data_IF_364457393146
#
_entry.id   IF_364457393146
#
_cell.length_a   1.000
_cell.length_b   1.000
_cell.length_c   1.000
_cell.angle_alpha   90.00
_cell.angle_beta   90.00
_cell.angle_gamma   90.00
#
_symmetry.space_group_name_H-M   'P 1'
#
loop_
_entity.id
_entity.type
_entity.pdbx_description
1 polymer ?
#
# COMPACT_ATOMS: atom_id res chain seq x y z
N UNK A 1 -18.75 20.51 42.40
CA UNK A 1 -18.35 21.53 41.50
C UNK A 1 -17.91 20.60 40.29
N UNK A 2 -18.63 20.18 39.38
CA UNK A 2 -17.62 19.22 38.05
C UNK A 2 -16.92 20.13 37.23
N UNK A 3 -15.62 19.32 37.08
CA UNK A 3 -14.97 20.01 35.86
C UNK A 3 -15.79 19.75 34.52
N UNK A 4 -15.88 20.60 33.69
CA UNK A 4 -16.52 20.49 32.49
C UNK A 4 -15.44 19.64 31.74
N UNK A 5 -15.30 18.16 31.33
CA UNK A 5 -14.46 18.05 30.52
C UNK A 5 -14.31 18.62 29.35
N UNK A 6 -13.95 19.28 28.93
CA UNK A 6 -13.91 19.67 27.53
C UNK A 6 -13.68 18.81 26.47
N UNK A 7 -14.91 18.52 25.97
CA UNK A 7 -14.96 17.14 25.03
C UNK A 7 -14.27 17.93 23.70
N UNK A 8 -13.18 16.78 23.59
CA UNK A 8 -12.47 16.67 22.23
C UNK A 8 -12.79 16.35 21.48
N UNK A 9 -13.11 17.19 20.19
CA UNK A 9 -13.59 16.79 18.79
C UNK A 9 -12.15 16.64 17.86
N UNK A 10 -12.42 16.01 16.82
CA UNK A 10 -13.93 14.47 16.75
C UNK A 10 -14.47 14.06 17.33
N UNK A 11 -15.41 13.45 18.00
CA UNK A 11 -15.99 12.06 18.52
C UNK A 11 -15.55 11.11 17.59
N UNK A 12 -14.79 10.83 18.79
CA UNK A 12 -13.89 9.45 18.24
C UNK A 12 -13.63 8.72 18.99
N UNK A 13 -12.88 7.41 18.64
CA UNK A 13 -12.00 6.12 19.25
C UNK A 13 -10.84 6.62 18.86
N UNK A 14 -9.96 7.33 19.85
CA UNK A 14 -8.17 7.95 19.43
C UNK A 14 -7.38 6.97 20.00
N UNK A 15 -6.51 6.77 18.92
CA UNK A 15 -5.49 5.80 18.70
C UNK A 15 -4.35 6.03 18.88
N UNK A 16 -3.38 5.89 20.17
CA UNK A 16 -2.10 6.92 19.90
C UNK A 16 -0.59 5.82 19.64
N UNK A 17 0.18 6.57 19.86
CA UNK A 17 1.61 6.02 19.74
C UNK A 17 2.57 7.04 20.65
N UNK A 18 3.53 6.66 21.00
CA UNK A 18 4.99 7.61 21.75
C UNK A 18 5.60 7.40 20.53
N UNK A 19 6.64 8.45 19.80
CA UNK A 19 7.59 8.05 18.83
C UNK A 19 8.65 9.30 19.21
N UNK A 20 10.26 8.44 18.71
CA UNK A 20 11.44 8.69 18.93
C UNK A 20 11.82 9.51 17.94
N UNK A 21 11.04 10.24 16.66
CA UNK A 21 11.49 10.34 15.76
C UNK A 21 11.27 11.90 15.81
N UNK A 22 11.85 12.52 14.52
CA UNK A 22 11.29 14.27 14.38
C UNK A 22 10.27 14.29 13.25
N UNK A 23 9.87 13.17 13.11
CA UNK A 23 8.58 12.48 12.12
C UNK A 23 7.57 12.06 12.74
N UNK A 24 6.34 11.71 12.06
CA UNK A 24 5.72 10.55 12.54
C UNK A 24 5.92 8.94 11.92
N UNK A 25 6.15 8.10 12.79
CA UNK A 25 6.41 6.75 12.50
C UNK A 25 5.36 6.39 12.18
N UNK A 26 3.89 5.92 11.04
CA UNK A 26 2.81 5.39 11.08
C UNK A 26 3.35 4.14 11.18
N UNK A 27 4.18 3.35 10.50
CA UNK A 27 4.23 1.70 10.64
C UNK A 27 4.87 1.42 12.05
N UNK A 28 5.63 2.15 12.54
CA UNK A 28 5.66 1.61 13.95
C UNK A 28 4.40 1.61 15.09
N UNK A 29 4.11 2.86 14.81
CA UNK A 29 2.34 3.30 15.72
C UNK A 29 1.25 1.88 14.87
N UNK A 30 1.37 1.62 13.96
CA UNK A 30 0.57 0.49 13.56
C UNK A 30 0.97 -0.92 14.47
N UNK A 31 2.55 -0.77 14.36
CA UNK A 31 3.03 -2.16 14.57
C UNK A 31 2.77 -2.24 16.65
N UNK A 32 3.04 -1.34 16.85
CA UNK A 32 2.60 -0.88 18.78
C UNK A 32 1.07 -0.84 18.74
N UNK A 33 0.20 -0.54 17.92
CA UNK A 33 -1.28 -0.99 18.28
C UNK A 33 -1.72 -2.11 17.89
N UNK A 34 -1.16 -3.03 16.93
CA UNK A 34 -1.23 -4.57 16.54
C UNK A 34 -0.57 -5.59 17.71
N UNK A 35 0.38 -4.90 18.53
CA UNK A 35 1.03 -5.71 19.58
C UNK A 35 -0.29 -5.99 21.30
N UNK A 36 -1.28 -5.33 20.88
CA UNK A 36 -2.71 -5.22 22.01
C UNK A 36 -3.30 -6.51 21.41
N UNK A 37 -3.12 -7.15 20.61
CA UNK A 37 -3.49 -8.16 20.29
C UNK A 37 -3.58 -9.38 21.17
N UNK A 38 -2.36 -9.61 21.62
CA UNK A 38 -2.12 -10.16 22.77
C UNK A 38 -2.61 -10.24 23.96
N UNK A 39 -3.29 -9.21 24.18
CA UNK A 39 -3.76 -8.75 25.50
C UNK A 39 -5.58 -9.61 25.82
N UNK A 40 -6.00 -10.39 24.86
CA UNK A 40 -7.53 -10.30 24.38
C UNK A 40 -7.51 -11.45 24.26
N UNK A 41 -7.72 -12.24 25.57
CA UNK A 41 -8.01 -13.20 25.50
C UNK A 41 -9.56 -14.34 24.61
N UNK A 42 -9.59 -13.93 23.18
CA UNK A 42 -10.31 -14.13 22.44
C UNK A 42 -11.26 -12.69 22.20
N UNK A 43 -12.52 -13.01 21.89
CA UNK A 43 -13.66 -11.61 21.48
C UNK A 43 -13.77 -10.30 22.41
N UNK A 44 -13.25 -9.63 21.98
CA UNK A 44 -12.82 -8.42 23.20
C UNK A 44 -14.11 -7.68 23.60
N UNK A 45 -14.05 -7.91 24.98
CA UNK A 45 -15.27 -8.27 26.35
C UNK A 45 -15.78 -6.41 25.47
N UNK A 46 -17.35 -6.61 26.11
CA UNK A 46 -18.42 -5.47 26.38
C UNK A 46 -17.40 -4.16 27.06
N UNK A 47 -17.35 -3.05 26.53
CA UNK A 47 -17.01 -1.86 26.73
C UNK A 47 -17.42 -1.16 28.56
N UNK A 48 -17.39 -1.96 29.80
CA UNK A 48 -18.65 -2.04 30.68
C UNK A 48 -17.13 -1.21 31.84
N UNK A 49 -17.98 -0.76 33.13
CA UNK A 49 -17.76 -0.42 34.19
C UNK A 49 -16.67 -1.30 34.83
N UNK A 50 -16.84 -2.62 34.60
CA UNK A 50 -16.20 -3.86 35.42
C UNK A 50 -14.71 -3.93 34.61
N UNK A 51 -14.92 -3.72 32.94
CA UNK A 51 -14.14 -4.03 31.95
C UNK A 51 -12.39 -3.36 32.23
N UNK A 52 -11.48 -4.27 32.72
CA UNK A 52 -10.08 -3.24 32.84
C UNK A 52 -9.51 -3.27 31.51
N UNK A 53 -9.63 -4.13 30.87
CA UNK A 53 -8.33 -4.21 29.68
C UNK A 53 -8.65 -3.12 29.03
N UNK A 54 -10.02 -2.67 28.89
CA UNK A 54 -9.42 -0.84 27.93
C UNK A 54 -8.97 0.24 28.90
N UNK A 55 -8.50 0.49 30.38
CA UNK A 55 -7.46 1.04 30.65
C UNK A 55 -6.30 1.16 30.18
N UNK A 56 -5.77 0.53 29.72
CA UNK A 56 -5.06 0.50 28.23
C UNK A 56 -5.49 1.12 27.17
N UNK A 57 -4.60 2.48 27.20
CA UNK A 57 -4.25 3.33 25.95
C UNK A 57 -4.44 2.57 24.60
N UNK A 58 -3.25 1.53 24.56
CA UNK A 58 -2.84 0.89 23.66
C UNK A 58 -4.13 -0.50 23.14
N UNK A 59 -4.92 -0.86 23.87
CA UNK A 59 -5.72 -1.97 23.61
C UNK A 59 -7.09 -0.76 23.40
N UNK A 60 -7.16 0.38 23.56
CA UNK A 60 -7.91 1.09 22.96
C UNK A 60 -7.61 1.43 21.85
N UNK A 61 -6.05 1.84 21.44
CA UNK A 61 -5.51 2.16 20.21
C UNK A 61 -5.82 0.92 19.08
N UNK A 62 -5.53 -0.35 19.57
CA UNK A 62 -6.35 -1.37 18.58
C UNK A 62 -7.45 -1.53 18.19
N UNK A 63 -8.21 -1.70 18.94
CA UNK A 63 -9.72 -1.34 18.72
C UNK A 63 -10.04 0.25 17.92
N UNK A 64 -9.31 1.37 17.93
CA UNK A 64 -9.45 1.98 16.85
C UNK A 64 -9.24 1.17 15.32
N UNK A 65 -7.70 0.84 15.25
CA UNK A 65 -7.46 0.94 14.21
C UNK A 65 -8.29 0.07 13.31
N UNK A 66 -8.62 -1.14 14.21
CA UNK A 66 -10.01 -2.03 13.49
C UNK A 66 -11.47 -1.97 13.62
N UNK A 67 -11.76 -0.20 13.42
CA UNK A 67 -13.13 0.18 13.47
C UNK A 67 -13.67 -0.40 12.92
N UNK A 68 -14.82 -1.05 13.28
CA UNK A 68 -15.70 -1.93 12.72
C UNK A 68 -16.95 -1.30 12.12
N UNK A 69 -17.00 -0.13 12.10
CA UNK A 69 -18.42 0.73 11.88
C UNK A 69 -18.06 0.98 10.40
N UNK A 70 -19.25 0.99 9.63
CA UNK A 70 -19.37 1.03 8.35
C UNK A 70 -18.33 2.41 7.82
N UNK A 71 -17.50 2.17 6.98
CA UNK A 71 -17.14 3.65 5.59
C UNK A 71 -16.52 4.55 7.10
N UNK A 72 -15.27 3.65 8.08
CA UNK A 72 -14.65 4.37 9.14
C UNK A 72 -13.72 5.42 8.58
N UNK A 73 -13.65 6.69 8.95
CA UNK A 73 -12.73 7.49 8.66
C UNK A 73 -11.60 7.71 9.74
N UNK A 74 -10.50 8.13 9.00
CA UNK A 74 -9.40 8.54 10.23
C UNK A 74 -8.67 9.87 9.88
N UNK A 75 -8.69 10.67 11.17
CA UNK A 75 -7.86 12.04 11.07
C UNK A 75 -6.16 11.70 11.98
N UNK A 76 -5.04 12.05 11.22
CA UNK A 76 -3.96 11.86 12.54
C UNK A 76 -3.45 13.24 12.45
N UNK A 77 -2.45 13.45 13.26
CA UNK A 77 -1.96 14.10 13.67
C UNK A 77 -0.49 13.73 14.64
N UNK A 78 0.41 14.44 14.08
CA UNK A 78 1.69 14.44 14.81
C UNK A 78 1.87 15.97 16.29
N UNK A 79 2.34 15.00 16.96
CA UNK A 79 2.44 16.11 17.93
C UNK A 79 3.41 15.90 18.61
N UNK A 80 4.43 17.52 18.97
CA UNK A 80 5.30 17.32 19.67
C UNK A 80 4.96 18.20 20.82
N UNK A 81 4.70 17.52 22.24
CA UNK A 81 4.58 18.21 23.41
C UNK A 81 5.75 18.94 23.98
N UNK A 82 6.33 19.95 24.13
CA UNK A 82 7.64 20.55 24.79
C UNK A 82 7.73 19.77 26.43
N UNK A 83 8.77 20.14 26.88
CA UNK A 83 9.08 19.63 28.57
C UNK A 83 8.51 20.49 29.12
N UNK A 84 7.51 20.87 30.31
CA UNK A 84 7.62 21.48 31.03
C UNK A 84 8.73 22.10 31.82
N UNK A 85 8.42 23.49 31.92
CA UNK A 85 9.64 24.27 31.98
C UNK A 85 9.98 24.07 33.60
N UNK A 86 10.64 23.22 34.49
CA UNK A 86 10.73 23.46 35.78
C UNK A 86 10.36 24.55 36.35
N UNK A 87 9.23 24.91 37.32
CA UNK A 87 9.22 25.82 38.31
C UNK A 87 10.72 25.97 39.28
N UNK A 88 11.52 27.67 39.36
CA UNK A 88 12.18 27.79 39.93
C UNK A 88 11.96 27.60 41.63
N UNK A 89 12.55 26.37 42.26
CA UNK A 89 12.35 26.13 43.32
C UNK A 89 12.85 24.46 43.89
N UNK A 90 11.94 23.39 43.21
CA UNK A 90 11.56 22.13 43.83
C UNK A 90 12.87 21.52 43.09
N UNK A 91 13.49 20.93 44.39
CA UNK A 91 14.95 20.00 44.48
C UNK A 91 14.09 18.45 44.55
N UNK A 92 14.47 18.22 43.15
CA UNK A 92 14.60 16.47 42.86
C UNK A 92 13.03 16.35 42.01
N UNK A 93 13.18 16.00 41.19
CA UNK A 93 12.34 15.12 40.55
C UNK A 93 12.72 15.05 38.89
N UNK A 94 12.06 13.97 38.26
CA UNK A 94 12.97 13.37 36.76
C UNK A 94 12.88 14.81 35.73
N UNK A 95 13.93 14.62 34.98
CA UNK A 95 13.42 15.79 33.99
C UNK A 95 12.51 15.85 33.07
N UNK A 96 11.47 16.32 33.11
CA UNK A 96 10.24 16.24 31.77
C UNK A 96 11.01 16.17 30.39
N UNK A 97 10.95 14.87 29.83
CA UNK A 97 11.29 15.12 28.60
C UNK A 97 10.47 15.39 27.35
N UNK A 98 10.59 16.19 26.44
CA UNK A 98 9.90 16.38 25.34
C UNK A 98 8.89 14.93 24.76
N UNK A 99 7.43 14.82 24.80
CA UNK A 99 6.77 13.98 24.14
C UNK A 99 6.58 14.33 22.83
N UNK A 100 6.87 13.16 21.87
CA UNK A 100 6.45 13.22 20.81
C UNK A 100 5.72 12.26 20.87
N UNK A 101 4.12 12.32 19.89
CA UNK A 101 3.21 11.05 19.40
C UNK A 101 2.60 11.59 18.45
N UNK A 102 2.08 10.09 17.79
CA UNK A 102 1.67 10.11 16.88
C UNK A 102 -0.38 9.74 17.76
N UNK A 103 -1.30 10.77 17.40
CA UNK A 103 -2.42 10.43 17.60
C UNK A 103 -3.08 10.39 16.50
N UNK A 104 -3.80 10.03 16.51
CA UNK A 104 -5.19 8.97 15.45
C UNK A 104 -6.93 9.12 16.04
N UNK A 105 -7.88 9.82 15.39
CA UNK A 105 -9.20 9.58 15.77
C UNK A 105 -9.66 8.74 14.59
N UNK A 106 -10.48 8.09 14.91
CA UNK A 106 -11.24 6.98 13.79
C UNK A 106 -12.72 7.65 14.62
N UNK A 107 -13.70 7.79 13.30
CA UNK A 107 -14.76 8.22 13.48
C UNK A 107 -16.05 7.31 12.21
N UNK A 108 -17.03 6.58 12.62
CA UNK A 108 -17.49 6.68 14.21
C UNK A 108 -16.48 6.21 15.10
N UNK A 109 -16.99 6.01 16.64
CA UNK A 109 -16.49 5.55 17.45
C UNK A 109 -16.65 4.59 17.73
N UNK A 110 -15.47 3.79 17.71
CA UNK A 110 -15.06 1.93 17.53
C UNK A 110 -15.21 1.61 18.86
N UNK A 111 -15.44 2.42 20.02
CA UNK A 111 -15.25 2.02 21.52
C UNK A 111 -16.55 2.70 21.61
N UNK A 112 -18.18 1.95 22.06
CA UNK A 112 -18.97 3.02 22.96
C UNK A 112 -18.98 2.24 24.30
N UNK A 113 -19.83 2.66 24.91
CA UNK A 113 -20.33 2.04 26.36
C UNK A 113 -21.54 1.20 26.25
N UNK A 114 -21.00 0.13 27.09
CA UNK A 114 -21.74 -1.26 27.40
C UNK A 114 -21.43 -2.21 26.12
N UNK A 115 -21.11 -1.78 24.89
CA UNK A 115 -20.85 -2.50 23.67
C UNK A 115 -19.69 -3.31 23.61
N UNK A 116 -19.67 -4.76 22.95
CA UNK A 116 -18.86 -5.38 22.83
C UNK A 116 -18.29 -4.62 21.28
N UNK A 117 -16.96 -3.90 21.53
CA UNK A 117 -16.60 -3.35 20.22
C UNK A 117 -16.45 -4.14 18.54
N UNK A 118 -16.92 -5.82 18.64
CA UNK A 118 -16.55 -6.64 17.75
C UNK A 118 -17.49 -7.38 17.88
N UNK A 119 -18.20 -8.25 16.63
CA UNK A 119 -18.76 -9.15 16.54
C UNK A 119 -18.01 -10.85 16.31
N UNK A 120 -18.27 -11.90 16.86
CA UNK A 120 -17.51 -12.52 16.01
C UNK A 120 -16.68 -12.72 15.18
N UNK A 121 -17.61 -12.27 13.91
CA UNK A 121 -16.81 -12.93 12.68
C UNK A 121 -16.35 -11.85 12.21
N UNK A 122 -15.90 -10.70 13.16
CA UNK A 122 -15.17 -9.45 12.64
C UNK A 122 -13.86 -9.54 13.82
N UNK A 123 -13.80 -10.10 14.72
CA UNK A 123 -12.90 -10.81 15.81
C UNK A 123 -11.98 -12.19 15.05
N UNK A 124 -12.52 -12.48 14.06
CA UNK A 124 -12.58 -13.88 13.43
C UNK A 124 -11.57 -13.84 11.85
N UNK A 125 -11.80 -12.84 11.61
CA UNK A 125 -11.42 -11.97 10.00
C UNK A 125 -10.11 -11.06 10.73
N UNK A 126 -10.36 -10.26 12.04
CA UNK A 126 -8.85 -9.53 12.32
C UNK A 126 -8.11 -10.56 12.93
N UNK A 127 -8.52 -11.71 13.83
CA UNK A 127 -7.61 -12.98 14.40
C UNK A 127 -7.11 -13.10 13.11
N UNK A 128 -7.58 -13.98 11.68
CA UNK A 128 -7.08 -14.14 10.91
C UNK A 128 -5.95 -13.47 10.38
N UNK A 129 -6.38 -12.04 10.05
CA UNK A 129 -5.46 -11.25 9.42
C UNK A 129 -4.08 -11.25 10.21
N UNK A 130 -4.38 -10.83 11.37
CA UNK A 130 -2.89 -10.93 11.95
C UNK A 130 -2.01 -12.08 12.55
N UNK A 131 -2.61 -13.22 12.52
CA UNK A 131 -1.91 -14.51 12.83
C UNK A 131 -1.28 -14.80 11.40
N UNK A 132 -1.93 -14.11 10.18
CA UNK A 132 -1.71 -14.56 8.60
C UNK A 132 -0.65 -13.78 8.17
N UNK A 133 -0.33 -12.67 8.72
CA UNK A 133 0.35 -11.85 8.59
C UNK A 133 2.30 -12.10 9.27
N UNK A 134 2.34 -13.49 9.92
CA UNK A 134 3.38 -13.71 10.64
C UNK A 134 3.75 -15.44 10.17
N UNK A 135 4.52 -15.56 9.54
CA UNK A 135 5.62 -16.95 9.15
C UNK A 135 6.47 -16.32 9.88
N UNK A 136 6.65 -16.64 10.92
CA UNK A 136 8.03 -16.98 12.14
C UNK A 136 8.66 -15.87 12.76
N UNK A 137 8.84 -15.75 13.87
CA UNK A 137 9.39 -16.14 14.68
C UNK A 137 8.90 -16.31 15.88
N UNK A 138 8.86 -17.80 16.73
CA UNK A 138 8.53 -18.05 18.35
C UNK A 138 9.68 -17.01 19.01
N UNK A 139 9.35 -16.00 19.80
CA UNK A 139 10.84 -16.95 21.47
C UNK A 139 9.61 -16.10 22.58
N UNK A 140 9.46 -17.28 22.99
CA UNK A 140 8.70 -17.17 24.55
C UNK A 140 9.39 -16.03 25.83
N UNK A 141 8.60 -15.71 26.42
CA UNK A 141 8.54 -14.64 27.40
C UNK A 141 9.84 -15.16 28.33
N UNK A 142 11.15 -14.03 28.34
CA UNK A 142 11.88 -13.18 29.55
C UNK A 142 11.77 -12.47 29.91
N UNK A 143 11.16 -12.09 30.84
CA UNK A 143 11.27 -10.82 31.74
C UNK A 143 12.68 -10.55 32.58
N UNK A 144 13.19 -9.94 31.75
CA UNK A 144 14.38 -9.30 32.88
C UNK A 144 14.38 -7.41 32.68
N UNK A 145 14.26 -6.35 33.05
CA UNK A 145 14.60 -5.14 33.52
C UNK A 145 16.24 -4.99 33.25
N UNK A 146 16.31 -4.23 32.83
CA UNK A 146 17.55 -2.90 33.52
C UNK A 146 18.67 -2.71 32.18
N UNK A 147 18.78 -1.42 31.89
CA UNK A 147 20.00 -1.11 31.38
C UNK A 147 20.97 -1.47 30.41
N UNK A 148 21.91 -0.81 29.29
CA UNK A 148 22.70 -0.14 29.37
C UNK A 148 22.73 1.02 27.87
N UNK A 149 22.52 1.98 27.93
CA UNK A 149 22.80 3.17 26.91
C UNK A 149 24.21 2.96 27.12
N UNK A 150 24.94 2.93 25.69
CA UNK A 150 25.98 3.44 25.53
C UNK A 150 26.71 2.27 24.05
N UNK A 151 26.11 2.76 22.95
CA UNK A 151 27.03 2.44 21.31
C UNK A 151 26.34 2.83 20.21
N UNK A 152 25.84 4.34 20.28
CA UNK A 152 26.08 5.03 19.31
C UNK A 152 26.46 6.78 19.33
N UNK A 153 27.67 6.72 19.71
CA UNK A 153 28.25 7.61 19.23
C UNK A 153 29.42 7.43 18.51
N UNK A 154 29.67 8.34 16.99
CA UNK A 154 30.87 8.23 16.48
C UNK A 154 30.30 7.40 14.61
N UNK A 155 29.87 8.42 14.38
CA UNK A 155 30.51 8.54 12.80
C UNK A 155 29.79 9.99 12.34
N UNK A 156 30.11 10.93 12.28
CA UNK A 156 29.50 11.99 11.45
C UNK A 156 31.16 12.55 11.61
N UNK A 157 31.33 13.40 10.18
CA UNK A 157 32.45 14.04 9.92
C UNK A 157 33.49 13.22 8.50
N UNK A 158 33.26 13.28 7.25
CA UNK A 158 34.44 14.10 6.52
C UNK A 158 33.41 14.70 5.65
N UNK A 159 33.53 16.02 5.59
CA UNK A 159 34.81 16.79 4.80
C UNK A 159 34.74 16.30 3.36
N UNK A 160 34.00 18.04 2.71
CA UNK A 160 33.93 18.54 1.33
C UNK A 160 35.72 18.89 1.26
N UNK A 161 35.98 18.52 -0.33
CA UNK A 161 37.39 18.92 -0.63
C UNK A 161 36.81 18.94 -1.96
N UNK A 162 36.88 20.82 -2.24
CA UNK A 162 36.53 20.66 -3.31
C UNK A 162 38.22 20.72 -4.12
N UNK A 163 38.37 19.89 -4.95
CA UNK A 163 39.37 20.04 -6.29
C UNK A 163 39.19 20.33 -7.33
N UNK A 164 39.43 21.58 -7.98
CA UNK A 164 39.29 22.09 -9.62
C UNK A 164 40.09 20.98 -10.84
N UNK A 165 39.79 20.58 -11.35
CA UNK A 165 40.26 20.32 -12.31
C UNK A 165 39.31 20.49 -13.29
N UNK A 166 40.18 21.40 -13.96
CA UNK A 166 39.37 22.25 -15.68
C UNK A 166 40.27 20.77 -16.28
N UNK A 167 38.96 20.24 -17.04
CA UNK A 167 39.51 19.33 -18.32
C UNK A 167 38.14 20.33 -19.55
N UNK A 168 38.70 20.43 -20.80
CA UNK A 168 37.45 20.87 -21.68
C UNK A 168 36.18 20.42 -21.50
N UNK A 169 35.54 21.05 -21.89
CA UNK A 169 33.92 21.39 -21.80
C UNK A 169 33.33 20.05 -22.03
N UNK A 170 32.78 19.04 -21.26
CA UNK A 170 31.41 18.11 -21.52
C UNK A 170 30.48 18.42 -20.98
N UNK A 171 29.23 18.95 -20.58
CA UNK A 171 28.13 19.14 -19.56
C UNK A 171 28.00 17.40 -19.60
N UNK A 172 27.61 17.03 -18.27
CA UNK A 172 27.38 15.77 -17.92
C UNK A 172 25.99 15.70 -18.37
N UNK A 173 26.48 14.84 -19.41
CA UNK A 173 24.69 14.05 -20.04
C UNK A 173 23.95 13.48 -18.76
N UNK A 174 22.36 14.40 -18.66
CA UNK A 174 21.84 14.11 -18.22
C UNK A 174 21.09 12.59 -18.29
N UNK A 175 21.39 11.34 -18.37
CA UNK A 175 20.63 10.09 -18.80
C UNK A 175 20.50 9.79 -17.44
N UNK A 176 18.72 10.16 -17.76
CA UNK A 176 17.42 9.76 -16.90
C UNK A 176 17.51 7.91 -16.78
N UNK A 177 17.44 7.27 -15.54
CA UNK A 177 17.42 6.11 -15.80
C UNK A 177 16.21 5.52 -15.38
N UNK A 178 15.49 3.74 -16.11
CA UNK A 178 14.25 3.85 -15.57
C UNK A 178 14.71 2.75 -14.33
N UNK A 179 13.66 3.61 -12.64
CA UNK A 179 13.87 2.83 -11.99
C UNK A 179 12.46 2.00 -11.78
N UNK A 180 12.65 1.04 -10.62
CA UNK A 180 11.34 0.21 -9.89
C UNK A 180 11.64 -0.09 -8.46
N UNK A 181 10.45 0.21 -7.38
CA UNK A 181 11.03 0.06 -6.17
C UNK A 181 9.63 -1.23 -6.27
N UNK A 182 10.22 -2.12 -5.32
CA UNK A 182 8.39 -3.16 -5.17
C UNK A 182 7.63 -2.31 -3.85
N UNK A 183 6.43 -2.51 -4.09
CA UNK A 183 5.52 -1.84 -3.24
C UNK A 183 4.72 -3.42 -2.95
N UNK A 184 4.04 -3.39 -1.55
CA UNK A 184 3.17 -4.11 -0.71
C UNK A 184 1.80 -3.46 -1.27
N UNK A 185 0.48 -3.81 -2.15
CA UNK A 185 -0.14 -3.19 -2.41
C UNK A 185 -1.47 -4.29 -1.52
N UNK A 186 -1.33 -5.17 -1.12
CA UNK A 186 -1.98 -6.48 -0.61
C UNK A 186 -2.81 -6.17 -0.10
N UNK A 187 -2.67 -5.13 0.58
CA UNK A 187 -3.90 -4.48 1.31
C UNK A 187 -5.04 -4.46 0.74
N UNK A 188 -4.82 -3.45 0.05
CA UNK A 188 -5.72 -2.29 -0.38
C UNK A 188 -6.85 -3.40 -1.71
N UNK A 189 -5.90 -4.29 -2.20
CA UNK A 189 -6.66 -5.46 -3.07
C UNK A 189 -7.07 -5.94 -2.61
N UNK A 190 -6.73 -6.62 -1.54
CA UNK A 190 -7.63 -7.26 -0.59
C UNK A 190 -9.03 -7.08 0.35
N UNK A 191 -8.91 -5.87 0.47
CA UNK A 191 -9.59 -5.26 1.11
C UNK A 191 -11.39 -5.08 -0.11
N UNK A 192 -10.62 -5.03 -1.16
CA UNK A 192 -11.84 -4.85 -2.73
C UNK A 192 -12.04 -6.48 -2.78
N UNK A 193 -11.56 -7.41 -2.60
CA UNK A 193 -11.50 -8.68 -2.78
C UNK A 193 -12.90 -9.53 -1.71
N UNK A 194 -12.20 -9.30 -0.60
CA UNK A 194 -13.17 -9.36 0.23
C UNK A 194 -14.52 -8.99 0.07
N UNK A 195 -14.62 -7.88 0.22
CA UNK A 195 -16.22 -7.71 -0.05
C UNK A 195 -17.15 -8.38 -1.57
N UNK A 196 -16.36 -9.17 -2.26
CA UNK A 196 -16.99 -10.11 -3.45
C UNK A 196 -16.66 -11.21 -2.93
N UNK A 197 -16.25 -11.75 -2.04
CA UNK A 197 -15.99 -13.43 -1.39
C UNK A 197 -14.99 -13.63 -1.95
N UNK A 198 -13.88 -13.55 -2.38
CA UNK A 198 -12.64 -13.90 -3.04
C UNK A 198 -11.45 -13.79 -1.78
N UNK A 199 -10.97 -15.04 -1.95
CA UNK A 199 -9.95 -15.40 -0.77
C UNK A 199 -8.70 -14.19 -1.56
N UNK A 200 -7.97 -13.61 -0.72
CA UNK A 200 -7.04 -12.71 -0.40
C UNK A 200 -5.52 -12.77 -0.74
N UNK A 201 -5.23 -12.81 -1.69
CA UNK A 201 -3.52 -12.82 -2.32
C UNK A 201 -2.73 -12.87 -1.37
N UNK A 202 -1.92 -13.60 -1.87
CA UNK A 202 -0.71 -13.64 -0.86
C UNK A 202 0.47 -12.91 -1.34
N UNK A 203 1.59 -12.98 -0.79
CA UNK A 203 2.39 -12.36 -1.29
C UNK A 203 3.24 -13.48 -2.39
N UNK A 204 3.80 -13.03 -3.55
CA UNK A 204 4.95 -14.03 -4.08
C UNK A 204 6.03 -13.98 -3.74
N UNK A 205 6.15 -14.88 -3.61
CA UNK A 205 7.68 -15.68 -3.22
C UNK A 205 9.11 -15.69 -4.22
N UNK A 206 9.95 -15.02 -3.64
CA UNK A 206 10.86 -14.50 -4.10
C UNK A 206 11.72 -16.11 -5.18
N UNK A 207 11.62 -17.23 -3.92
CA UNK A 207 12.01 -18.37 -4.17
C UNK A 207 11.21 -19.40 -5.00
N UNK A 208 10.08 -19.05 -5.60
CA UNK A 208 9.42 -19.66 -6.21
C UNK A 208 10.03 -20.36 -7.47
N UNK A 209 9.76 -21.70 -8.30
CA UNK A 209 9.71 -22.05 -9.30
C UNK A 209 8.54 -22.32 -9.66
N UNK A 210 7.88 -21.91 -11.00
CA UNK A 210 8.63 -20.12 -11.51
C UNK A 210 8.94 -19.50 -10.92
N UNK A 211 9.53 -18.24 -10.86
CA UNK A 211 9.36 -17.14 -10.27
C UNK A 211 7.61 -16.48 -10.24
N UNK A 212 7.76 -15.84 -9.02
CA UNK A 212 6.35 -15.42 -9.25
C UNK A 212 6.54 -13.96 -8.70
N UNK A 213 7.74 -13.16 -8.46
CA UNK A 213 7.91 -11.83 -8.34
C UNK A 213 8.27 -11.02 -9.65
N UNK A 214 8.01 -9.74 -9.62
CA UNK A 214 8.32 -8.96 -10.81
C UNK A 214 10.08 -8.95 -10.49
N UNK A 215 11.06 -9.30 -11.65
CA UNK A 215 12.40 -9.62 -11.70
C UNK A 215 13.17 -7.86 -11.86
N UNK A 216 12.84 -6.87 -10.88
CA UNK A 216 13.21 -5.66 -11.45
C UNK A 216 14.96 -5.43 -10.37
N UNK A 217 15.30 -6.66 -10.06
CA UNK A 217 16.61 -6.72 -9.64
C UNK A 217 17.00 -7.86 -9.92
N UNK A 218 18.43 -7.68 -10.57
CA UNK A 218 19.42 -9.15 -11.56
C UNK A 218 19.24 -10.38 -10.62
N UNK A 219 19.32 -11.26 -11.01
CA UNK A 219 19.52 -12.78 -10.04
C UNK A 219 20.93 -12.89 -9.99
N UNK A 220 21.38 -12.72 -8.81
CA UNK A 220 22.96 -12.93 -8.57
C UNK A 220 23.42 -14.75 -9.15
N UNK A 221 24.20 -14.92 -10.32
CA UNK A 221 24.36 -15.85 -10.81
C UNK A 221 24.75 -17.43 -9.60
N UNK A 222 24.88 -17.17 -8.09
CA UNK A 222 25.28 -18.02 -7.20
C UNK A 222 24.14 -17.94 -5.87
N UNK A 223 23.00 -18.18 -6.43
CA UNK A 223 21.91 -18.78 -5.62
C UNK A 223 21.94 -17.72 -4.20
N UNK A 224 21.80 -16.82 -4.11
CA UNK A 224 21.31 -15.58 -3.02
C UNK A 224 20.78 -14.58 -3.85
N UNK A 225 19.04 -15.22 -3.74
CA UNK A 225 18.05 -13.72 -3.35
C UNK A 225 18.73 -12.87 -2.33
N UNK A 226 18.31 -11.88 -2.96
CA UNK A 226 18.96 -10.76 -2.81
C UNK A 226 19.90 -9.53 -3.16
N UNK A 227 19.93 -9.72 -4.32
CA UNK A 227 20.47 -8.76 -5.32
C UNK A 227 20.06 -6.87 -5.48
N UNK A 228 20.42 -6.24 -5.06
CA UNK A 228 20.23 -4.85 -5.08
C UNK A 228 20.39 -4.07 -6.55
N UNK A 229 21.32 -5.12 -6.97
CA UNK A 229 21.29 -4.00 -8.56
C UNK A 229 20.06 -4.55 -9.46
N UNK A 230 19.82 -3.48 -10.34
CA UNK A 230 18.88 -3.11 -10.73
C UNK A 230 18.75 -4.19 -11.83
N UNK A 231 17.64 -5.19 -12.96
CA UNK A 231 17.70 -5.31 -13.94
C UNK A 231 17.03 -4.75 -15.04
N UNK A 232 18.48 -3.75 -15.18
CA UNK A 232 18.06 -2.61 -16.62
C UNK A 232 17.54 -2.91 -17.78
N UNK A 233 17.33 -4.32 -18.01
CA UNK A 233 17.10 -5.21 -19.59
C UNK A 233 15.50 -5.53 -19.35
N UNK A 234 15.17 -5.69 -17.67
CA UNK A 234 13.62 -5.49 -17.70
C UNK A 234 13.13 -4.55 -17.32
N UNK A 235 13.56 -3.07 -16.75
CA UNK A 235 12.63 -2.37 -16.36
C UNK A 235 12.44 -1.43 -17.78
N UNK A 236 13.65 -1.55 -18.72
CA UNK A 236 14.25 -1.00 -20.34
C UNK A 236 12.60 -1.58 -21.13
N UNK A 237 12.45 -2.69 -20.98
CA UNK A 237 10.91 -3.20 -21.55
C UNK A 237 10.29 -3.01 -21.02
N UNK A 238 9.61 -2.85 -19.85
CA UNK A 238 8.51 -2.87 -19.36
C UNK A 238 8.47 -1.38 -19.20
N UNK A 239 9.24 -0.22 -19.30
CA UNK A 239 8.92 1.11 -19.36
C UNK A 239 8.51 1.57 -20.58
N UNK A 240 9.02 0.47 -21.91
CA UNK A 240 8.74 0.69 -23.45
C UNK A 240 7.00 0.03 -23.67
N UNK A 241 6.83 -0.81 -23.36
CA UNK A 241 5.49 -1.83 -23.31
C UNK A 241 4.69 -0.57 -22.05
N UNK A 242 4.72 0.04 -21.24
CA UNK A 242 4.20 1.04 -20.50
C UNK A 242 3.53 2.19 -21.41
N UNK A 243 5.06 3.02 -22.21
CA UNK A 243 4.73 4.32 -22.83
C UNK A 243 3.98 3.82 -24.16
N UNK A 244 3.60 2.57 -24.70
CA UNK A 244 2.38 2.12 -25.42
C UNK A 244 1.74 1.73 -24.92
N UNK A 245 1.22 1.91 -24.06
CA UNK A 245 -0.15 0.98 -23.54
C UNK A 245 -0.06 -0.59 -23.33
N UNK A 246 0.91 -1.29 -24.19
CA UNK A 246 0.62 -2.38 -24.54
C UNK A 246 1.22 -3.28 -23.36
N UNK A 247 1.21 -3.08 -22.04
CA UNK A 247 1.77 -3.97 -21.11
C UNK A 247 0.60 -5.11 -21.01
N UNK A 248 0.68 -6.09 -21.54
CA UNK A 248 -0.25 -7.09 -21.97
C UNK A 248 0.69 -8.58 -21.87
N UNK A 249 -0.18 -9.60 -21.64
CA UNK A 249 0.12 -10.88 -21.31
C UNK A 249 1.40 -11.45 -22.30
N UNK A 250 2.43 -11.98 -21.72
CA UNK A 250 3.28 -12.75 -22.63
C UNK A 250 4.49 -12.23 -23.01
N UNK A 251 4.75 -10.90 -22.90
CA UNK A 251 6.02 -10.01 -23.20
C UNK A 251 6.74 -9.63 -21.68
N UNK A 252 6.03 -9.84 -20.63
CA UNK A 252 7.04 -9.89 -19.34
C UNK A 252 6.76 -10.69 -18.20
N UNK A 253 8.14 -11.24 -17.93
CA UNK A 253 7.57 -11.92 -16.68
C UNK A 253 7.27 -11.73 -15.61
N UNK A 254 7.18 -12.37 -14.10
CA UNK A 254 6.58 -13.74 -14.39
C UNK A 254 5.61 -13.85 -14.91
N UNK A 255 5.04 -15.16 -15.59
CA UNK A 255 3.67 -15.63 -15.71
C UNK A 255 2.53 -15.54 -15.12
N UNK A 256 1.64 -14.50 -15.47
CA UNK A 256 0.08 -14.10 -14.70
C UNK A 256 -0.49 -13.00 -15.38
N UNK A 257 -1.41 -12.55 -14.81
CA UNK A 257 -2.25 -11.29 -15.12
C UNK A 257 -1.71 -10.32 -14.57
N UNK A 258 -1.66 -8.92 -15.41
CA UNK A 258 -0.95 -7.73 -14.78
C UNK A 258 -1.93 -7.01 -14.49
N UNK A 259 -1.99 -6.04 -13.66
CA UNK A 259 -2.74 -4.81 -13.46
C UNK A 259 -1.87 -3.80 -13.16
N UNK A 260 -2.80 -2.28 -14.07
CA UNK A 260 -1.55 -1.44 -14.28
C UNK A 260 -2.24 -0.10 -14.14
N UNK A 261 -1.40 1.03 -13.46
CA UNK A 261 -2.41 2.28 -13.23
C UNK A 261 -0.97 3.29 -13.28
N UNK A 262 -1.45 4.25 -13.93
CA UNK A 262 -0.52 5.34 -14.29
C UNK A 262 -0.48 6.35 -12.89
N UNK A 263 0.32 6.96 -12.71
CA UNK A 263 0.25 7.93 -11.19
C UNK A 263 1.01 9.02 -11.46
N UNK A 264 0.70 9.70 -10.73
CA UNK A 264 1.20 11.31 -10.71
C UNK A 264 2.26 11.60 -9.81
N UNK A 265 2.45 10.50 -8.39
CA UNK A 265 2.82 10.57 -7.56
C UNK A 265 4.08 10.71 -7.34
N UNK A 266 4.86 10.64 -6.21
CA UNK A 266 6.60 10.29 -6.25
C UNK A 266 6.77 8.87 -5.28
N UNK A 267 5.68 8.26 -5.02
CA UNK A 267 5.25 6.95 -4.50
C UNK A 267 4.26 6.20 -4.92
N UNK A 268 3.85 4.95 -4.65
CA UNK A 268 2.96 4.39 -5.10
C UNK A 268 1.93 4.56 -4.49
N UNK A 269 0.53 4.74 -4.90
CA UNK A 269 -0.34 5.07 -4.30
C UNK A 269 -1.79 3.44 -4.48
N UNK A 270 -1.48 2.56 -3.71
CA UNK A 270 -2.11 1.73 -4.27
C UNK A 270 -3.78 1.31 -3.84
N UNK A 271 -4.24 2.73 -3.78
CA UNK A 271 -5.88 2.19 -3.38
C UNK A 271 -6.73 3.06 -4.60
N UNK A 272 -5.61 4.40 -5.10
CA UNK A 272 -5.95 5.03 -6.10
C UNK A 272 -5.73 4.04 -7.38
N UNK A 273 -4.72 3.19 -7.50
CA UNK A 273 -4.59 1.86 -8.13
C UNK A 273 -5.81 0.98 -8.40
N UNK A 274 -5.82 0.65 -7.29
CA UNK A 274 -7.31 -0.16 -7.54
C UNK A 274 -9.01 0.24 -7.16
N UNK A 275 -9.01 1.66 -7.03
CA UNK A 275 -10.39 2.86 -7.10
C UNK A 275 -10.12 2.67 -9.25
N UNK A 276 -9.00 2.88 -9.89
CA UNK A 276 -9.21 2.65 -11.04
C UNK A 276 -9.44 1.68 -11.81
N UNK A 277 -8.76 0.56 -11.45
CA UNK A 277 -9.08 -1.03 -12.07
C UNK A 277 -10.41 -1.01 -11.80
N UNK A 278 -11.01 -0.54 -10.77
CA UNK A 278 -12.64 -1.03 -10.27
C UNK A 278 -13.73 0.04 -11.48
N UNK A 279 -12.89 0.82 -11.50
CA UNK A 279 -13.93 1.83 -13.06
C UNK A 279 -14.11 1.08 -14.25
N UNK A 280 -13.14 0.42 -14.51
CA UNK A 280 -13.51 -0.44 -15.49
C UNK A 280 -14.44 -1.58 -15.57
N UNK A 281 -15.09 -1.82 -14.44
CA UNK A 281 -16.47 -2.50 -14.18
C UNK A 281 -17.42 -2.28 -15.53
N UNK A 282 -17.62 -0.60 -15.53
CA UNK A 282 -18.32 -0.34 -16.21
C UNK A 282 -18.37 -0.47 -18.37
N UNK A 283 -17.20 -0.89 -18.37
CA UNK A 283 -16.54 -1.71 -19.35
C UNK A 283 -17.18 -3.25 -20.06
N UNK A 284 -17.95 -3.50 -19.06
CA UNK A 284 -18.64 -5.26 -19.24
C UNK A 284 -20.11 -4.89 -19.03
N UNK A 285 -20.41 -5.12 -20.06
CA UNK A 285 -22.21 -5.59 -20.34
C UNK A 285 -23.05 -7.13 -20.05
N UNK A 286 -22.39 -7.33 -18.53
CA UNK A 286 -22.38 -8.45 -17.95
C UNK A 286 -21.09 -9.19 -17.34
N UNK A 287 -21.60 -10.69 -17.57
CA UNK A 287 -20.22 -11.71 -17.66
C UNK A 287 -19.33 -11.22 -18.29
N UNK A 288 -18.18 -11.12 -17.98
CA UNK A 288 -17.07 -11.03 -19.33
C UNK A 288 -16.84 -12.16 -19.99
N UNK A 289 -17.01 -12.11 -21.40
CA UNK A 289 -16.96 -13.35 -22.63
C UNK A 289 -15.92 -14.02 -22.43
N UNK A 290 -15.67 -15.35 -23.18
CA UNK A 290 -14.25 -15.92 -22.86
C UNK A 290 -12.95 -15.12 -23.43
N UNK A 291 -11.77 -15.49 -22.75
CA UNK A 291 -10.85 -14.51 -23.16
C UNK A 291 -10.19 -15.26 -24.18
N UNK A 292 -9.93 -13.65 -25.35
CA UNK A 292 -9.13 -13.77 -26.06
C UNK A 292 -8.59 -12.75 -26.24
N UNK A 293 -7.07 -12.78 -27.04
CA UNK A 293 -6.02 -11.66 -27.54
C UNK A 293 -6.80 -10.99 -28.28
N UNK A 294 -7.43 -11.16 -29.24
CA UNK A 294 -8.13 -10.01 -30.43
C UNK A 294 -9.27 -9.78 -30.02
N UNK A 295 -10.13 -10.29 -28.85
CA UNK A 295 -11.54 -9.51 -28.46
C UNK A 295 -11.19 -7.94 -27.45
N UNK A 296 -12.16 -7.24 -28.45
CA UNK A 296 -12.11 -5.90 -27.75
C UNK A 296 -11.93 -5.69 -26.77
N UNK A 297 -12.97 -5.92 -25.58
CA UNK A 297 -12.66 -5.59 -24.19
C UNK A 297 -11.75 -5.87 -23.79
N UNK A 298 -10.48 -6.72 -24.21
CA UNK A 298 -9.23 -7.24 -23.28
C UNK A 298 -8.18 -6.62 -23.97
N UNK A 299 -8.51 -5.80 -24.99
CA UNK A 299 -7.38 -5.11 -25.85
C UNK A 299 -7.06 -3.74 -24.54
N UNK A 300 -8.11 -3.77 -23.55
CA UNK A 300 -7.79 -2.40 -22.61
C UNK A 300 -7.33 -3.06 -21.56
N UNK A 301 -5.88 -2.06 -21.12
CA UNK A 301 -5.38 -2.49 -19.64
C UNK A 301 -5.83 -2.45 -18.34
N UNK A 302 -6.36 -1.51 -18.93
CA UNK A 302 -7.77 -1.37 -17.26
C UNK A 302 -8.46 -2.77 -17.24
N UNK A 303 -9.04 -2.52 -18.36
CA UNK A 303 -10.12 -3.82 -18.22
C UNK A 303 -9.42 -5.52 -17.65
N UNK A 304 -8.17 -5.62 -18.64
CA UNK A 304 -7.44 -6.98 -17.87
C UNK A 304 -6.80 -6.56 -16.54
N UNK A 305 -6.39 -5.01 -16.02
CA UNK A 305 -6.43 -4.87 -14.33
C UNK A 305 -7.43 -5.31 -14.10
N UNK A 306 -9.08 -5.08 -14.28
CA UNK A 306 -9.92 -5.30 -13.26
C UNK A 306 -9.91 -6.89 -13.19
N UNK A 307 -9.75 -7.70 -13.91
CA UNK A 307 -10.00 -9.13 -13.88
C UNK A 307 -8.90 -8.85 -13.08
N UNK A 308 -7.81 -9.18 -13.25
CA UNK A 308 -6.66 -9.35 -12.30
C UNK A 308 -7.06 -9.19 -10.58
N UNK A 309 -7.24 -7.92 -10.56
CA UNK A 309 -7.47 -7.64 -9.50
C UNK A 309 -8.55 -8.66 -8.53
N UNK A 310 -9.55 -8.62 -9.45
CA UNK A 310 -10.66 -10.00 -9.04
C UNK A 310 -9.88 -11.36 -9.31
N UNK A 311 -8.70 -11.90 -9.58
CA UNK A 311 -8.29 -13.14 -10.26
C UNK A 311 -8.73 -14.08 -9.34
N UNK A 312 -9.84 -14.93 -10.11
CA UNK A 312 -10.41 -15.91 -9.25
C UNK A 312 -9.52 -17.05 -9.01
N UNK A 313 -8.26 -17.16 -9.47
CA UNK A 313 -7.49 -18.35 -8.76
C UNK A 313 -7.42 -19.04 -7.83
N UNK A 314 -7.22 -20.27 -7.41
CA UNK A 314 -6.99 -21.05 -6.14
C UNK A 314 -5.37 -20.42 -5.28
N UNK A 315 -5.32 -20.12 -4.19
CA UNK A 315 -3.99 -19.72 -3.27
C UNK A 315 -3.40 -18.10 -4.15
N UNK A 316 -4.62 -17.67 -4.58
CA UNK A 316 -3.93 -16.71 -5.98
C UNK A 316 -2.81 -15.65 -4.97
N UNK A 317 -2.05 -15.11 -5.49
CA UNK A 317 -0.43 -14.65 -5.05
C UNK A 317 -0.38 -13.34 -6.17
N UNK A 318 0.26 -12.14 -5.44
CA UNK A 318 0.62 -10.60 -5.85
C UNK A 318 2.18 -10.05 -5.59
N UNK A 319 2.57 -9.90 -6.94
CA UNK A 319 4.14 -8.92 -6.57
C UNK A 319 3.45 -7.37 -7.39
N UNK A 320 3.92 -6.53 -6.80
CA UNK A 320 3.59 -4.96 -7.07
C UNK A 320 5.14 -4.13 -7.05
N UNK A 321 5.76 -3.50 -8.29
CA UNK A 321 6.28 -2.63 -8.47
C UNK A 321 5.68 -1.03 -8.63
N UNK A 322 6.30 -0.13 -8.22
CA UNK A 322 6.20 1.46 -9.12
C UNK A 322 7.51 1.82 -9.30
N UNK A 323 6.67 1.59 -10.83
CA UNK A 323 7.99 1.71 -12.07
C UNK A 323 8.15 3.59 -12.15
N UNK A 324 9.17 4.29 -12.49
CA UNK A 324 9.57 5.77 -12.87
C UNK A 324 10.16 5.81 -14.55
N UNK A 325 9.69 6.01 -15.30
CA UNK A 325 10.24 6.00 -16.64
C UNK A 325 10.31 7.01 -17.34
N UNK A 326 11.16 7.92 -17.54
CA UNK A 326 11.56 9.34 -17.59
C UNK A 326 11.47 9.39 -18.93
N UNK A 327 11.12 11.11 -19.36
CA UNK A 327 11.48 11.20 -20.56
C UNK A 327 12.65 11.13 -21.64
N UNK A 328 12.99 10.51 -22.18
CA UNK A 328 13.70 10.84 -23.88
C UNK A 328 14.85 9.56 -23.21
N UNK A 329 14.21 8.35 -22.27
CA UNK A 329 15.63 7.34 -22.10
C UNK A 329 15.25 6.33 -23.74
N UNK A 330 16.12 6.72 -24.26
CA UNK A 330 16.59 6.28 -25.85
C UNK A 330 17.16 4.32 -25.21
N UNK A 331 16.56 3.05 -25.93
CA UNK A 331 17.44 1.97 -25.70
C UNK A 331 18.82 2.20 -26.92
N UNK A 332 20.27 1.64 -26.14
CA UNK A 332 20.89 2.20 -27.48
C UNK A 332 20.55 0.94 -28.36
N UNK A 333 20.35 2.05 -30.10
CA UNK A 333 19.84 1.21 -30.87
C UNK A 333 18.50 0.47 -31.05
N UNK A 334 17.44 1.21 -31.06
CA UNK A 334 16.20 1.59 -31.69
C UNK A 334 15.62 2.63 -32.04
N UNK A 335 15.66 3.11 -33.52
CA UNK A 335 14.60 4.32 -34.10
C UNK A 335 13.81 4.61 -34.09
N UNK A 336 12.51 4.80 -33.56
CA UNK A 336 11.39 5.61 -34.38
C UNK A 336 10.44 6.19 -33.12
N UNK A 337 10.05 7.67 -33.94
CA UNK A 337 8.57 7.90 -33.41
C UNK A 337 8.24 8.59 -32.75
N UNK A 338 7.64 10.07 -33.38
CA UNK A 338 7.42 10.74 -32.45
C UNK A 338 6.20 10.88 -31.39
N UNK A 339 6.53 10.71 -30.14
CA UNK A 339 5.61 11.07 -28.91
C UNK A 339 5.74 11.38 -27.61
N UNK A 340 5.16 12.44 -27.10
CA UNK A 340 5.59 13.62 -26.29
C UNK A 340 6.17 12.73 -24.99
N UNK A 341 7.53 13.01 -25.04
CA UNK A 341 8.48 12.44 -24.44
C UNK A 341 8.71 12.65 -22.73
N UNK A 342 7.26 12.28 -22.24
CA UNK A 342 6.86 12.82 -20.70
C UNK A 342 7.34 11.55 -19.87
N UNK A 343 8.20 11.85 -18.37
CA UNK A 343 7.91 10.98 -17.96
C UNK A 343 6.76 10.27 -17.87
N UNK A 344 6.78 8.97 -17.24
CA UNK A 344 5.72 8.25 -16.59
C UNK A 344 6.15 7.36 -15.84
N UNK A 345 5.09 7.10 -14.41
CA UNK A 345 5.30 7.00 -13.35
C UNK A 345 3.97 5.87 -13.29
N UNK A 346 3.74 5.01 -13.07
CA UNK A 346 2.65 3.78 -12.77
C UNK A 346 3.19 2.65 -11.63
N UNK A 347 2.21 2.15 -11.21
CA UNK A 347 2.16 0.83 -10.42
C UNK A 347 2.23 -0.14 -11.15
N UNK A 348 2.43 -1.35 -11.41
CA UNK A 348 2.26 -2.35 -12.14
C UNK A 348 2.67 -3.78 -10.93
N UNK A 349 1.34 -4.40 -10.97
CA UNK A 349 1.21 -5.36 -10.49
C UNK A 349 0.85 -7.02 -11.08
N UNK A 350 1.61 -7.99 -10.54
CA UNK A 350 1.49 -8.89 -11.45
C UNK A 350 0.72 -9.99 -10.42
N UNK A 351 -0.35 -10.81 -11.00
CA UNK A 351 -1.09 -11.75 -10.39
C UNK A 351 -0.79 -13.19 -10.46
N UNK A 352 -1.25 -14.21 -9.97
CA UNK A 352 -0.48 -15.80 -9.82
C UNK A 352 -1.56 -16.22 -9.59
N UNK A 353 -2.20 -17.74 -9.66
CA UNK A 353 -1.53 -17.93 -11.24
C UNK A 353 -2.71 -17.26 -12.39
N UNK A 354 -2.09 -17.10 -13.44
CA UNK A 354 -2.87 -16.73 -14.26
C UNK A 354 -4.27 -16.13 -14.33
N UNK A 355 -5.58 -15.18 -14.78
CA UNK A 355 -6.45 -15.18 -14.45
C UNK A 355 -7.45 -15.45 -15.74
N UNK A 356 -6.37 -15.10 -16.55
CA UNK A 356 -6.95 -14.77 -18.15
C UNK A 356 -6.36 -16.37 -19.03
N UNK A 357 -7.47 -17.62 -19.25
CA UNK A 357 -6.91 -18.66 -20.21
C UNK A 357 -7.79 -18.60 -21.38
N UNK A 358 -7.17 -19.06 -22.66
CA UNK A 358 -7.39 -18.68 -23.80
C UNK A 358 -8.94 -19.66 -23.69
N UNK A 359 -9.97 -18.79 -24.36
CA UNK A 359 -10.63 -19.54 -24.24
C UNK A 359 -11.67 -19.65 -23.41
N UNK A 360 -11.42 -19.46 -22.31
CA UNK A 360 -11.84 -19.69 -20.86
C UNK A 360 -12.78 -18.24 -20.44
N UNK A 361 -13.83 -17.97 -20.03
CA UNK A 361 -14.57 -16.67 -19.07
C UNK A 361 -13.59 -16.56 -17.83
N UNK A 362 -12.90 -15.32 -17.67
CA UNK A 362 -12.49 -15.23 -16.03
C UNK A 362 -13.21 -15.75 -15.20
N UNK A 363 -14.76 -15.59 -15.02
CA UNK A 363 -15.27 -15.28 -14.30
C UNK A 363 -16.95 -16.88 -14.22
N UNK A 364 -16.95 -17.26 -13.29
CA UNK A 364 -18.35 -17.60 -13.44
C UNK A 364 -19.31 -16.98 -12.91
N UNK A 365 -20.23 -16.85 -13.32
CA UNK A 365 -21.58 -16.56 -13.16
C UNK A 365 -21.93 -15.94 -11.79
N UNK A 366 -21.83 -16.73 -10.84
CA UNK A 366 -21.74 -16.51 -9.27
C UNK A 366 -20.69 -15.69 -8.95
N UNK A 367 -19.64 -15.78 -9.14
CA UNK A 367 -18.23 -14.95 -9.15
C UNK A 367 -18.42 -13.60 -9.73
N UNK A 368 -18.61 -13.40 -10.89
CA UNK A 368 -19.14 -12.42 -11.18
C UNK A 368 -20.71 -11.61 -10.59
N UNK A 369 -21.57 -12.12 -10.09
CA UNK A 369 -23.00 -11.19 -9.42
C UNK A 369 -22.45 -11.12 -8.08
N UNK A 370 -21.67 -11.73 -7.51
CA UNK A 370 -20.51 -11.51 -5.78
C UNK A 370 -19.97 -10.06 -5.97
N UNK A 371 -19.11 -9.62 -7.48
CA UNK A 371 -17.87 -8.75 -7.68
C UNK A 371 -18.95 -7.90 -7.93
N UNK A 372 -20.40 -7.80 -8.44
CA UNK A 372 -21.37 -6.87 -9.23
C UNK A 372 -21.53 -5.85 -7.86
N UNK A 373 -22.44 -7.18 -6.80
CA UNK A 373 -22.63 -6.34 -5.70
C UNK A 373 -21.82 -6.12 -5.06
N UNK A 374 -20.24 -6.46 -5.08
CA UNK A 374 -18.97 -5.59 -4.27
C UNK A 374 -19.03 -4.13 -4.37
N UNK A 375 -19.08 -4.39 -5.33
CA UNK A 375 -18.66 -2.66 -6.72
C UNK A 375 -20.31 -1.69 -6.70
N UNK A 376 -21.35 -2.50 -6.64
CA UNK A 376 -22.58 -2.08 -6.26
C UNK A 376 -22.89 -1.25 -4.88
N UNK A 377 -22.74 -1.73 -3.83
CA UNK A 377 -22.60 -1.74 -2.40
C UNK A 377 -21.23 -1.43 -1.70
N UNK A 378 -20.54 -0.92 -3.04
CA UNK A 378 -19.38 -0.02 -1.93
C UNK A 378 -19.23 1.21 -2.41
N UNK A 379 -20.53 2.01 -3.76
CA UNK A 379 -20.28 3.05 -4.31
C UNK A 379 -21.64 3.90 -4.07
N UNK A 380 -21.24 4.32 -2.94
CA UNK A 380 -22.77 5.49 -2.42
C UNK A 380 -21.64 6.41 -2.41
N UNK A 381 -21.34 7.43 -3.31
CA UNK A 381 -20.26 8.69 -3.78
C UNK A 381 -19.72 8.32 -5.41
N UNK A 382 -20.28 8.90 -6.60
CA UNK A 382 -20.43 10.67 -6.71
C UNK A 382 -20.12 10.15 -8.52
N UNK A 383 -20.72 10.67 -8.93
CA UNK A 383 -20.23 10.82 -10.47
C UNK A 383 -19.06 11.90 -10.65
N UNK A 384 -17.64 11.78 -11.05
CA UNK A 384 -17.06 13.02 -12.13
C UNK A 384 -16.75 12.86 -13.04
N UNK A 385 -17.23 13.62 -14.20
CA UNK A 385 -16.61 13.27 -15.29
C UNK A 385 -15.53 13.97 -15.81
N UNK A 386 -14.67 12.59 -16.26
CA UNK A 386 -13.17 13.18 -16.82
C UNK A 386 -13.57 14.16 -18.06
N UNK A 387 -13.27 15.62 -17.43
CA UNK A 387 -13.04 16.60 -19.08
C UNK A 387 -12.16 16.20 -19.76
N UNK A 388 -12.31 15.53 -20.72
CA UNK A 388 -11.30 15.56 -21.69
C UNK A 388 -11.29 16.77 -22.17
N UNK A 389 -9.74 17.21 -22.32
CA UNK A 389 -9.59 18.65 -22.83
C UNK A 389 -9.18 18.37 -24.47
N UNK A 390 -10.19 18.70 -25.54
CA UNK A 390 -10.27 18.49 -26.40
C UNK A 390 -9.29 19.79 -27.07
N UNK A 391 -7.79 19.55 -27.63
CA UNK A 391 -7.54 20.54 -28.29
C UNK A 391 -7.79 20.92 -29.80
N UNK A 392 -8.52 21.68 -30.01
CA UNK A 392 -9.24 22.55 -31.49
C UNK A 392 -7.97 22.57 -32.51
N UNK A 393 -7.51 21.79 -33.01
CA UNK A 393 -6.68 22.54 -34.32
C UNK A 393 -7.65 22.94 -35.78
N UNK A 394 -7.87 24.06 -35.72
CA UNK A 394 -8.13 24.83 -36.68
C UNK A 394 -7.48 24.63 -37.94
N UNK A 395 -8.64 23.90 -38.68
CA UNK A 395 -8.17 23.95 -40.45
C UNK A 395 -8.91 25.19 -41.05
N UNK A 396 -8.28 26.14 -41.46
CA UNK A 396 -8.42 27.07 -42.52
C UNK A 396 -9.00 26.49 -43.45
N UNK A 397 -10.85 27.33 -43.57
CA UNK A 397 -11.20 27.52 -45.18
C UNK A 397 -11.54 28.79 -45.08
N UNK A 398 -10.59 28.96 -46.26
CA UNK A 398 -11.35 30.60 -46.40
C UNK A 398 -10.07 31.89 -46.10
#
# INVERSE_FOLDING_TARGET
>A
MAESVTTIKPDGTYAYAVQDGTNADCEAAVAYWKEAFANFDGLPPANSTDTTVYKSAQNVSFISLFNPDENPKVDCAYFTCPAAATPTGARGGETDKELKALLCVTTPKALTDADAPFTQEEWDRITKAINSGSAAVPTFFAVAAAAVAALFLLLSLAAAAVLLARVDGQEPENTATNKAVRVNCSSQMNAARSLAGFTGFQAAADSANPPEQLPIYSSSTKGRSGSTELNTGYLTAVCQAMKQNTVTEGEIKPDGTYAYAVQEGTDADCQAAVDHWKEAFTNFDGLPPPYDKTTDVYKAANNVSFISLFNPQENPKVDCAYFTCPAGVKAKGVDSGTGDDKELKALLCVTTPKALTAEVAPFTQEQWDRITKAINSGSAAMPTFFAVAAAAVAAFFL
#
